data_IF_654023737868
#
_entry.id   IF_654023737868
#
_cell.length_a   1.000
_cell.length_b   1.000
_cell.length_c   1.000
_cell.angle_alpha   90.00
_cell.angle_beta   90.00
_cell.angle_gamma   90.00
#
_symmetry.space_group_name_H-M   'P 1'
#
loop_
_entity.id
_entity.type
_entity.pdbx_description
1 polymer ?
#
# COMPACT_ATOMS: atom_id res chain seq x y z
N UNK A 1 -26.22 59.80 21.25
CA UNK A 1 -25.64 58.74 21.43
C UNK A 1 -26.09 56.90 20.36
N UNK A 2 -25.32 56.71 19.61
CA UNK A 2 -26.06 55.89 18.71
C UNK A 2 -24.80 54.71 19.07
N UNK A 3 -25.06 53.67 19.84
CA UNK A 3 -24.30 52.87 20.02
C UNK A 3 -23.98 51.53 18.47
N UNK A 4 -22.93 51.41 18.01
CA UNK A 4 -22.48 50.96 16.71
C UNK A 4 -22.84 49.32 17.19
N UNK A 5 -23.70 48.64 17.15
CA UNK A 5 -23.96 47.14 17.49
C UNK A 5 -22.77 46.63 16.33
N UNK A 6 -21.87 46.26 15.86
CA UNK A 6 -21.53 45.40 14.78
C UNK A 6 -20.23 44.79 14.65
N UNK A 7 -19.44 44.32 16.00
CA UNK A 7 -18.35 43.54 16.10
C UNK A 7 -18.44 41.43 16.07
N UNK A 8 -19.72 40.88 16.39
CA UNK A 8 -20.19 39.74 16.42
C UNK A 8 -20.34 38.98 15.66
N UNK A 9 -20.29 39.46 14.07
CA UNK A 9 -20.83 39.16 13.25
C UNK A 9 -19.69 38.34 12.02
N UNK A 10 -18.46 39.39 12.16
CA UNK A 10 -16.81 39.36 11.73
C UNK A 10 -16.28 38.45 12.22
N UNK A 11 -16.54 38.14 13.85
CA UNK A 11 -15.43 37.25 14.63
C UNK A 11 -16.12 35.76 14.24
N UNK A 12 -17.32 35.75 13.83
CA UNK A 12 -18.26 34.21 13.50
C UNK A 12 -17.86 33.48 12.30
N UNK A 13 -17.58 34.69 11.41
CA UNK A 13 -17.53 34.03 9.95
C UNK A 13 -15.51 33.92 10.06
N UNK A 14 -15.22 34.74 10.43
CA UNK A 14 -13.73 34.06 10.32
C UNK A 14 -13.03 32.48 11.20
N UNK A 15 -14.11 32.23 11.89
CA UNK A 15 -13.94 31.64 12.97
C UNK A 15 -14.32 30.46 12.09
N UNK A 16 -15.25 30.16 11.65
CA UNK A 16 -16.16 29.14 10.69
C UNK A 16 -15.49 29.48 9.38
N UNK A 17 -15.08 29.96 9.20
CA UNK A 17 -14.02 30.14 7.65
C UNK A 17 -12.49 29.36 7.92
N UNK A 18 -11.92 29.58 8.81
CA UNK A 18 -10.92 28.97 9.57
C UNK A 18 -10.77 27.45 9.75
N UNK A 19 -11.80 27.19 10.77
CA UNK A 19 -12.34 26.00 11.13
C UNK A 19 -12.41 24.56 9.56
N UNK A 20 -13.23 25.28 8.70
CA UNK A 20 -13.46 24.39 7.73
C UNK A 20 -11.87 24.33 6.97
N UNK A 21 -10.94 25.62 6.61
CA UNK A 21 -9.76 25.11 6.31
C UNK A 21 -9.13 23.97 6.63
N UNK A 22 -9.10 24.25 7.95
CA UNK A 22 -8.17 22.92 9.03
C UNK A 22 -8.96 21.66 9.00
N UNK A 23 -10.36 21.15 8.82
CA UNK A 23 -10.76 20.60 8.55
C UNK A 23 -10.30 19.42 7.28
N UNK A 24 -10.78 20.38 6.27
CA UNK A 24 -10.07 20.26 4.99
C UNK A 24 -8.75 19.63 4.71
N UNK A 25 -7.65 19.95 5.72
CA UNK A 25 -6.08 20.19 5.48
C UNK A 25 -6.29 19.07 6.13
N UNK A 26 -6.69 18.27 7.04
CA UNK A 26 -6.41 17.23 7.83
C UNK A 26 -6.91 15.83 7.40
N UNK A 27 -8.29 16.17 6.78
CA UNK A 27 -9.24 15.12 5.87
C UNK A 27 -7.79 14.33 4.69
N UNK A 28 -7.33 15.61 3.58
CA UNK A 28 -6.46 15.26 2.70
C UNK A 28 -5.49 15.28 3.33
N UNK A 29 -4.94 15.10 4.37
CA UNK A 29 -3.61 14.78 4.92
C UNK A 29 -3.89 13.45 5.52
N UNK A 30 -5.32 12.98 5.91
CA UNK A 30 -5.41 11.56 5.99
C UNK A 30 -5.61 10.50 4.73
N UNK A 31 -6.28 11.03 3.39
CA UNK A 31 -6.58 10.31 2.30
C UNK A 31 -4.75 9.70 1.81
N UNK A 32 -3.96 10.76 1.95
CA UNK A 32 -2.55 10.98 0.82
C UNK A 32 -1.76 9.80 1.41
N UNK A 33 -1.52 9.24 2.75
CA UNK A 33 -1.06 8.22 3.01
C UNK A 33 -2.16 6.70 2.28
N UNK A 34 -3.05 6.57 2.23
CA UNK A 34 -4.16 5.39 1.53
C UNK A 34 -3.55 5.84 0.28
N UNK A 35 -4.00 6.85 -0.16
CA UNK A 35 -3.27 7.39 -2.09
C UNK A 35 -1.95 6.13 -2.39
N UNK A 36 -0.76 6.39 -1.46
CA UNK A 36 0.47 6.40 -1.61
C UNK A 36 0.44 4.69 -1.07
N UNK A 37 0.08 4.43 -0.14
CA UNK A 37 0.12 2.84 -0.17
C UNK A 37 -0.35 2.26 -1.06
N UNK A 38 -1.38 2.19 -1.58
CA UNK A 38 -2.07 1.66 -2.64
C UNK A 38 -1.43 1.81 -4.10
N UNK A 39 -0.74 3.59 -4.77
CA UNK A 39 -0.07 3.30 -5.37
C UNK A 39 1.22 2.30 -5.35
N UNK A 40 1.69 2.07 -4.13
CA UNK A 40 2.85 1.23 -3.96
C UNK A 40 2.35 -0.23 -4.06
N UNK A 41 1.33 -0.56 -3.69
CA UNK A 41 0.66 -1.96 -3.57
C UNK A 41 0.37 -2.41 -5.61
N UNK A 42 -0.42 -1.12 -6.15
CA UNK A 42 -0.84 -1.16 -7.40
C UNK A 42 0.21 -1.72 -8.54
N UNK A 43 1.48 -1.12 -7.88
CA UNK A 43 2.92 -0.85 -8.39
C UNK A 43 2.98 -2.64 -8.54
N UNK A 44 2.95 -3.39 -7.45
CA UNK A 44 3.42 -4.63 -6.83
C UNK A 44 2.74 -5.78 -7.77
N UNK A 45 1.47 -4.98 -7.93
CA UNK A 45 0.22 -6.13 -8.85
C UNK A 45 0.67 -5.65 -10.12
N UNK A 46 1.98 -6.06 -10.26
CA UNK A 46 1.98 -5.83 -11.87
C UNK A 46 2.79 -7.15 -12.16
N UNK A 47 3.15 -8.05 -13.47
CA UNK A 47 4.09 -9.22 -13.54
C UNK A 47 5.57 -8.15 -13.95
N UNK A 48 5.93 -6.64 -14.08
CA UNK A 48 6.68 -6.21 -14.11
C UNK A 48 7.63 -6.33 -12.47
N UNK A 49 6.66 -6.21 -11.70
CA UNK A 49 7.91 -6.55 -10.25
C UNK A 49 8.15 -7.72 -9.99
N UNK A 50 7.58 -8.95 -10.38
CA UNK A 50 7.92 -10.21 -10.83
C UNK A 50 9.52 -10.75 -11.65
N UNK A 51 9.31 -9.93 -12.59
CA UNK A 51 10.11 -9.51 -13.57
C UNK A 51 11.58 -8.90 -12.77
N UNK A 52 11.20 -8.15 -12.02
CA UNK A 52 12.74 -7.47 -11.32
C UNK A 52 13.28 -8.37 -10.29
N UNK A 53 12.10 -8.60 -9.31
CA UNK A 53 12.28 -9.56 -7.86
C UNK A 53 13.30 -10.82 -8.43
N UNK A 54 12.91 -11.24 -9.41
CA UNK A 54 12.60 -13.16 -9.24
C UNK A 54 14.21 -12.88 -10.53
N UNK A 55 14.80 -11.52 -11.32
CA UNK A 55 16.35 -11.64 -11.60
C UNK A 55 17.20 -10.81 -10.59
N UNK A 56 16.65 -10.61 -9.49
CA UNK A 56 17.87 -10.34 -8.51
C UNK A 56 18.92 -11.04 -8.30
N UNK A 57 20.35 -10.50 -8.53
CA UNK A 57 21.24 -11.59 -8.28
C UNK A 57 21.30 -12.34 -6.37
N UNK A 58 20.69 -11.62 -5.47
CA UNK A 58 20.80 -11.92 -4.26
C UNK A 58 19.62 -13.20 -4.08
N UNK A 59 18.42 -13.21 -5.18
CA UNK A 59 17.09 -13.55 -4.91
C UNK A 59 17.08 -14.83 -4.59
N UNK A 60 17.00 -15.65 -3.54
CA UNK A 60 17.36 -17.25 -3.08
C UNK A 60 16.46 -17.88 -3.63
N UNK A 61 17.96 -19.35 -3.98
CA UNK A 61 17.23 -20.56 -4.68
C UNK A 61 16.25 -21.15 -4.59
N UNK A 62 14.89 -21.72 -5.08
CA UNK A 62 14.39 -22.60 -4.31
C UNK A 62 14.95 -23.75 -4.12
N UNK A 63 15.04 -24.06 -2.83
CA UNK A 63 15.45 -25.84 -2.04
C UNK A 63 14.57 -26.62 -2.77
N UNK A 64 13.57 -26.56 -3.31
CA UNK A 64 12.79 -27.68 -3.61
C UNK A 64 12.39 -27.86 -4.95
N UNK A 65 13.28 -27.16 -5.97
CA UNK A 65 13.76 -27.34 -7.17
C UNK A 65 13.07 -26.30 -8.54
N UNK A 66 12.19 -25.34 -8.20
CA UNK A 66 11.66 -23.93 -9.00
C UNK A 66 13.09 -23.34 -9.13
N UNK A 67 13.28 -23.64 -10.88
CA UNK A 67 14.09 -22.39 -11.41
C UNK A 67 13.77 -20.98 -11.29
N UNK A 68 14.24 -20.24 -11.67
CA UNK A 68 13.80 -18.52 -11.83
C UNK A 68 12.92 -18.67 -12.74
N UNK A 69 12.89 -20.02 -14.10
CA UNK A 69 12.07 -20.04 -15.15
C UNK A 69 10.38 -20.52 -15.08
N UNK A 70 10.70 -21.11 -13.90
CA UNK A 70 9.68 -21.84 -13.38
C UNK A 70 8.62 -20.73 -12.23
N UNK A 71 9.60 -19.94 -11.63
CA UNK A 71 8.85 -18.69 -10.82
C UNK A 71 8.10 -17.48 -11.85
N UNK A 72 8.57 -17.40 -12.77
CA UNK A 72 7.95 -16.59 -13.50
C UNK A 72 7.14 -16.90 -14.36
N UNK A 73 7.07 -18.53 -14.52
CA UNK A 73 5.90 -19.13 -15.42
C UNK A 73 4.94 -19.25 -14.29
N UNK A 74 4.86 -19.69 -13.01
CA UNK A 74 3.61 -19.67 -11.87
C UNK A 74 3.46 -18.42 -11.37
N UNK A 75 4.04 -17.71 -10.74
CA UNK A 75 4.05 -16.78 -9.58
C UNK A 75 2.70 -15.41 -10.98
N UNK A 76 2.65 -15.27 -12.00
CA UNK A 76 1.69 -14.65 -12.35
C UNK A 76 0.13 -14.79 -12.12
N UNK A 77 -0.28 -16.19 -12.71
CA UNK A 77 -1.35 -16.34 -12.03
C UNK A 77 -2.05 -16.46 -11.12
N UNK A 78 -1.08 -16.19 -10.25
CA UNK A 78 -1.26 -15.91 -8.57
C UNK A 78 -1.58 -14.20 -8.42
N UNK A 79 -0.92 -13.40 -9.11
CA UNK A 79 -1.63 -12.04 -9.20
C UNK A 79 -2.58 -11.40 -9.79
N UNK A 80 -2.48 -12.34 -10.96
CA UNK A 80 -3.58 -12.50 -11.67
C UNK A 80 -5.07 -12.30 -11.34
N UNK A 81 -4.85 -13.38 -10.59
CA UNK A 81 -6.19 -13.61 -9.72
C UNK A 81 -6.77 -13.12 -8.84
N UNK A 82 -5.33 -12.32 -8.26
CA UNK A 82 -6.08 -11.24 -7.07
C UNK A 82 -7.01 -9.98 -7.89
N UNK A 83 -7.06 -10.31 -9.21
CA UNK A 83 -7.43 -8.55 -9.85
C UNK A 83 -8.22 -9.20 -10.77
N UNK A 84 -8.24 -10.38 -11.38
CA UNK A 84 -9.60 -10.80 -11.99
C UNK A 84 -10.69 -11.19 -11.15
N UNK A 85 -11.74 -11.55 -11.93
CA UNK A 85 -13.39 -11.85 -11.55
C UNK A 85 -13.15 -13.12 -11.95
N UNK A 86 -12.27 -14.30 -11.81
CA UNK A 86 -12.46 -15.87 -11.27
C UNK A 86 -12.70 -16.32 -10.22
N UNK A 87 -13.36 -17.47 -9.92
CA UNK A 87 -13.12 -18.16 -8.72
C UNK A 87 -11.63 -19.16 -8.34
N UNK A 88 -11.96 -19.38 -7.28
CA UNK A 88 -10.53 -20.13 -6.96
C UNK A 88 -9.95 -21.33 -7.80
N UNK A 89 -11.15 -21.79 -8.32
CA UNK A 89 -10.79 -23.04 -9.73
C UNK A 89 -9.74 -22.51 -10.47
N UNK A 90 -9.38 -20.95 -11.23
CA UNK A 90 -8.44 -20.35 -11.48
C UNK A 90 -6.97 -21.21 -11.20
N UNK A 91 -7.02 -21.12 -9.88
CA UNK A 91 -5.71 -21.67 -9.24
C UNK A 91 -5.88 -23.02 -9.47
N UNK A 92 -6.66 -23.65 -8.73
CA UNK A 92 -7.12 -24.62 -8.28
C UNK A 92 -6.83 -25.49 -9.75
N UNK A 93 -7.25 -25.44 -10.74
CA UNK A 93 -7.30 -26.09 -12.05
C UNK A 93 -5.82 -26.50 -12.50
N UNK A 94 -4.68 -25.49 -12.33
CA UNK A 94 -3.28 -25.49 -12.29
C UNK A 94 -2.69 -26.70 -12.23
N UNK A 95 -2.31 -27.59 -13.05
CA UNK A 95 -1.09 -29.19 -12.68
C UNK A 95 0.31 -28.70 -13.57
N UNK A 96 1.11 -29.40 -12.28
CA UNK A 96 2.45 -29.43 -12.77
C UNK A 96 2.36 -30.56 -14.30
N UNK A 97 3.48 -30.97 -14.87
CA UNK A 97 3.59 -31.43 -16.30
C UNK A 97 3.45 -32.50 -15.60
N UNK A 98 3.59 -33.28 -14.33
CA UNK A 98 3.69 -34.99 -14.02
C UNK A 98 1.65 -34.83 -13.69
N UNK A 99 0.85 -34.01 -13.81
CA UNK A 99 -0.43 -33.70 -13.96
C UNK A 99 -0.84 -33.42 -12.38
N UNK A 100 -0.43 -33.13 -11.50
CA UNK A 100 -0.38 -33.12 -9.46
C UNK A 100 -0.68 -31.27 -9.82
N UNK A 101 -1.07 -31.49 -8.84
CA UNK A 101 -1.85 -29.85 -8.31
C UNK A 101 -1.14 -28.99 -8.17
N UNK A 102 -0.80 -27.80 -8.52
CA UNK A 102 -0.04 -26.64 -8.55
C UNK A 102 -0.11 -26.39 -7.10
N UNK A 103 -1.09 -26.04 -6.38
CA UNK A 103 -2.04 -25.43 -5.02
C UNK A 103 -2.14 -26.50 -4.45
N UNK A 104 -1.91 -26.86 -3.21
CA UNK A 104 -2.71 -27.81 -2.10
C UNK A 104 -4.23 -26.81 -1.79
N UNK A 105 -5.03 -27.72 -1.17
CA UNK A 105 -6.28 -26.72 -0.77
C UNK A 105 -6.17 -25.66 0.31
N UNK A 106 -5.13 -25.62 0.85
CA UNK A 106 -4.37 -24.91 1.99
C UNK A 106 -4.09 -23.84 1.26
N UNK A 107 -3.16 -23.61 0.71
CA UNK A 107 -2.93 -22.40 0.05
C UNK A 107 -4.03 -22.15 -1.02
N UNK A 108 -5.14 -22.76 -1.66
CA UNK A 108 -6.07 -22.00 -2.42
C UNK A 108 -6.37 -21.40 -1.39
N UNK A 109 -7.61 -21.79 0.02
CA UNK A 109 -8.34 -21.64 0.36
C UNK A 109 -7.58 -19.76 1.21
N UNK A 110 -6.47 -19.68 1.40
CA UNK A 110 -5.59 -18.85 1.68
C UNK A 110 -5.24 -17.68 0.63
N UNK A 111 -5.76 -18.20 -0.72
CA UNK A 111 -5.34 -17.17 -2.00
C UNK A 111 -6.42 -16.59 -1.70
N UNK A 112 -7.44 -17.02 -1.61
CA UNK A 112 -8.90 -16.74 -1.60
C UNK A 112 -9.35 -15.29 -0.62
N UNK A 113 -8.72 -15.79 0.39
CA UNK A 113 -8.35 -14.60 1.60
C UNK A 113 -7.47 -13.25 1.22
N UNK A 114 -6.38 -13.94 0.20
CA UNK A 114 -5.75 -12.61 0.10
C UNK A 114 -6.56 -12.24 -1.13
N UNK A 115 -7.27 -12.97 -1.96
CA UNK A 115 -7.63 -11.79 -3.05
C UNK A 115 -8.87 -10.73 -2.20
N UNK A 116 -9.69 -11.53 -1.34
CA UNK A 116 -10.64 -10.52 -0.83
C UNK A 116 -10.14 -9.25 0.04
N UNK A 117 -8.89 -9.19 0.53
CA UNK A 117 -7.71 -8.40 1.23
C UNK A 117 -7.14 -7.16 -0.25
N UNK A 118 -6.88 -7.60 -1.15
CA UNK A 118 -6.11 -7.65 -2.13
C UNK A 118 -7.23 -6.56 -2.61
N UNK A 119 -8.78 -7.09 -3.09
CA UNK A 119 -9.85 -5.82 -3.28
C UNK A 119 -10.26 -5.33 -2.84
N UNK A 120 -10.11 -5.55 -1.48
CA UNK A 120 -10.76 -4.17 -0.77
C UNK A 120 -9.45 -2.76 -0.13
N UNK A 121 -8.12 -3.52 -0.29
CA UNK A 121 -7.48 -2.74 -0.09
C UNK A 121 -7.39 -1.39 -1.33
N UNK A 122 -7.72 -2.05 -2.74
CA UNK A 122 -7.55 -1.20 -3.90
C UNK A 122 -9.03 -0.75 -3.75
N UNK A 123 -10.00 -1.21 -3.50
CA UNK A 123 -11.58 -0.40 -3.13
C UNK A 123 -11.29 0.72 -2.17
N UNK A 124 -10.53 0.98 -1.28
CA UNK A 124 -9.94 1.84 -0.12
C UNK A 124 -9.15 2.62 -1.07
N UNK A 125 -8.12 2.20 -2.10
CA UNK A 125 -7.28 2.88 -2.81
C UNK A 125 -7.86 3.76 -4.10
N UNK A 126 -9.00 3.63 -4.18
CA UNK A 126 -9.93 4.63 -5.27
C UNK A 126 -10.78 5.23 -5.00
N UNK A 127 -11.37 4.79 -3.60
CA UNK A 127 -12.23 6.10 -2.58
C UNK A 127 -11.44 7.10 -2.51
N UNK A 128 -10.26 6.61 -2.06
CA UNK A 128 -9.25 7.72 -1.07
C UNK A 128 -8.86 8.30 -2.53
N UNK A 129 -8.40 8.28 -3.76
CA UNK A 129 -8.23 8.86 -4.46
C UNK A 129 -9.68 9.81 -5.32
N UNK A 130 -10.58 9.20 -5.37
CA UNK A 130 -11.90 9.78 -5.35
C UNK A 130 -12.07 10.97 -4.68
N UNK A 131 -12.08 10.74 -3.64
CA UNK A 131 -11.55 12.13 -2.50
C UNK A 131 -10.64 13.26 -2.63
N UNK A 132 -9.99 12.81 -2.76
CA UNK A 132 -8.42 13.90 -2.81
C UNK A 132 -9.14 14.59 -4.25
N UNK A 133 -9.27 13.95 -5.39
CA UNK A 133 -9.75 14.73 -6.50
C UNK A 133 -11.19 15.48 -6.31
N UNK A 134 -11.98 15.23 -5.53
CA UNK A 134 -13.28 15.89 -5.07
C UNK A 134 -13.26 17.04 -4.55
N UNK A 135 -12.21 16.88 -3.39
CA UNK A 135 -11.93 17.43 -2.12
C UNK A 135 -11.00 18.91 -3.16
N UNK A 136 -10.10 18.99 -4.02
CA UNK A 136 -9.51 19.19 -5.01
C UNK A 136 -10.18 20.43 -5.60
N UNK A 137 -11.28 19.59 -6.11
CA UNK A 137 -11.86 20.46 -7.01
C UNK A 137 -12.90 21.60 -6.10
N UNK A 138 -13.68 21.11 -5.08
CA UNK A 138 -14.38 21.75 -3.84
C UNK A 138 -13.25 22.93 -3.29
N UNK A 139 -12.14 22.86 -2.83
CA UNK A 139 -11.43 23.81 -2.33
C UNK A 139 -11.16 24.87 -3.21
N UNK A 140 -11.01 24.63 -5.05
CA UNK A 140 -10.47 25.12 -6.00
C UNK A 140 -11.81 26.35 -6.25
N UNK A 141 -13.33 25.60 -6.20
CA UNK A 141 -14.12 26.51 -6.04
C UNK A 141 -14.67 27.37 -4.95
N UNK A 142 -14.33 26.72 -4.06
CA UNK A 142 -14.15 27.78 -2.31
C UNK A 142 -13.60 28.83 -2.07
N UNK A 143 -12.22 28.54 -2.76
CA UNK A 143 -10.88 29.66 -2.82
C UNK A 143 -10.01 29.19 -1.52
N UNK A 144 -10.22 27.87 -1.19
CA UNK A 144 -9.62 27.60 -0.46
C UNK A 144 -8.17 25.91 -0.48
N UNK A 145 -7.56 26.89 -1.90
CA UNK A 145 -7.26 25.94 -2.20
C UNK A 145 -5.51 25.57 -1.50
N UNK A 146 -4.99 27.00 -0.64
CA UNK A 146 -4.01 26.63 -0.01
C UNK A 146 -4.23 25.68 1.17
N UNK A 147 -5.47 25.44 1.91
CA UNK A 147 -5.09 24.47 3.20
C UNK A 147 -5.92 22.96 2.13
N UNK A 148 -6.15 22.93 0.98
CA UNK A 148 -6.34 21.49 0.26
C UNK A 148 -4.25 21.21 0.00
N UNK A 149 -3.48 22.59 -0.36
CA UNK A 149 -2.38 22.31 -0.84
C UNK A 149 -1.51 21.54 1.02
N UNK A 150 -1.65 22.34 1.79
CA UNK A 150 -1.39 22.03 2.66
C UNK A 150 -1.76 20.67 3.92
N UNK A 151 -2.98 20.31 3.66
CA UNK A 151 -3.36 19.13 3.61
C UNK A 151 -2.71 17.70 2.74
N UNK A 152 -2.05 18.41 1.56
CA UNK A 152 -1.38 17.38 0.68
C UNK A 152 0.15 17.33 1.28
N UNK A 153 0.53 18.71 1.88
CA UNK A 153 2.35 19.04 2.12
C UNK A 153 2.06 17.62 3.77
N UNK A 154 0.77 17.95 4.25
CA UNK A 154 1.29 17.30 6.04
C UNK A 154 0.68 15.84 5.52
N UNK A 155 0.13 15.03 4.54
CA UNK A 155 0.03 13.91 4.14
C UNK A 155 1.17 13.41 3.87
N UNK A 156 1.76 14.50 2.79
CA UNK A 156 3.24 13.71 2.32
C UNK A 156 4.09 13.50 3.24
N UNK A 157 4.63 14.20 4.33
CA UNK A 157 5.26 14.15 5.58
C UNK A 157 5.00 12.97 6.62
N UNK A 158 3.39 12.90 7.14
CA UNK A 158 3.07 11.75 7.62
C UNK A 158 3.52 10.21 6.82
N UNK A 159 3.32 10.47 5.23
CA UNK A 159 3.66 9.30 4.34
C UNK A 159 5.38 9.07 4.81
N UNK A 160 6.03 9.52 4.49
CA UNK A 160 7.33 9.64 4.47
C UNK A 160 7.78 9.01 6.67
N UNK A 161 6.74 9.55 7.48
CA UNK A 161 7.25 8.92 8.64
C UNK A 161 6.93 7.48 8.39
N UNK A 162 5.70 7.36 7.95
CA UNK A 162 5.20 6.05 8.18
C UNK A 162 6.35 4.86 6.94
N UNK A 163 6.40 5.31 6.01
CA UNK A 163 7.46 4.42 4.89
C UNK A 163 8.54 4.28 5.77
N UNK A 164 9.44 5.22 6.46
CA UNK A 164 10.66 5.39 6.75
C UNK A 164 10.51 4.29 8.26
N UNK A 165 9.58 4.06 8.47
CA UNK A 165 9.63 3.30 10.03
C UNK A 165 9.58 1.77 9.08
N UNK A 166 8.49 1.73 8.46
CA UNK A 166 8.42 0.80 7.40
C UNK A 166 9.45 -0.24 6.92
N UNK A 167 10.52 0.80 6.00
CA UNK A 167 11.38 0.39 5.42
C UNK A 167 12.67 0.33 6.55
N UNK A 168 12.90 1.04 7.58
CA UNK A 168 13.94 0.59 8.33
C UNK A 168 13.53 -1.00 9.24
N UNK A 169 12.52 -1.02 9.47
CA UNK A 169 11.72 -2.73 9.74
C UNK A 169 12.51 -3.57 8.73
N UNK A 170 11.66 -3.74 7.65
CA UNK A 170 12.99 -4.17 6.69
C UNK A 170 14.38 -4.32 6.38
N UNK A 171 15.09 -3.09 6.35
CA UNK A 171 16.37 -2.77 6.20
C UNK A 171 16.73 -3.71 7.78
N UNK A 172 16.40 -3.24 9.21
CA UNK A 172 17.07 -4.21 10.01
C UNK A 172 16.86 -5.27 9.99
N UNK A 173 15.72 -5.89 9.35
CA UNK A 173 14.98 -6.99 9.17
C UNK A 173 16.08 -8.28 7.99
N UNK A 174 16.61 -7.29 7.37
CA UNK A 174 17.41 -7.84 5.87
C UNK A 174 18.51 -7.97 6.87
N UNK A 175 19.19 -7.26 7.25
CA UNK A 175 20.42 -7.00 7.11
C UNK A 175 21.52 -7.11 9.06
N UNK A 176 20.38 -7.54 9.70
CA UNK A 176 20.70 -7.21 11.20
C UNK A 176 20.12 -8.20 11.90
N UNK A 177 18.86 -8.13 11.87
CA UNK A 177 18.21 -9.41 12.52
C UNK A 177 16.46 -10.34 11.92
N UNK A 178 16.66 -11.14 11.39
CA UNK A 178 15.42 -11.54 10.79
C UNK A 178 14.34 -11.34 11.63
N UNK A 179 14.54 -11.79 12.70
CA UNK A 179 13.44 -11.78 13.50
C UNK A 179 12.37 -10.84 13.50
N UNK A 180 12.78 -9.73 13.22
CA UNK A 180 12.68 -8.33 13.54
C UNK A 180 11.70 -8.10 11.99
N UNK A 181 11.75 -8.59 11.22
CA UNK A 181 10.72 -8.43 9.91
C UNK A 181 10.05 -9.63 10.00
N UNK A 182 10.26 -10.86 10.40
CA UNK A 182 9.45 -12.13 10.71
C UNK A 182 8.35 -11.60 11.86
N UNK A 183 8.52 -11.03 12.83
CA UNK A 183 7.19 -10.10 13.67
C UNK A 183 6.54 -9.49 13.14
N UNK A 184 6.99 -8.61 12.84
CA UNK A 184 5.75 -7.72 11.98
C UNK A 184 5.67 -8.18 10.94
N UNK A 185 5.79 -9.20 9.58
CA UNK A 185 5.39 -10.01 9.08
C UNK A 185 4.12 -10.77 9.70
N UNK A 186 4.50 -11.55 10.75
CA UNK A 186 3.47 -12.14 11.73
C UNK A 186 2.21 -11.17 12.27
N UNK A 187 2.67 -9.75 12.47
CA UNK A 187 1.51 -9.06 12.54
C UNK A 187 0.82 -8.22 11.78
N UNK A 188 1.49 -8.25 10.70
CA UNK A 188 0.95 -7.63 9.48
C UNK A 188 -0.32 -9.02 9.32
N UNK A 189 -0.02 -9.96 9.16
CA UNK A 189 -1.03 -11.33 8.73
C UNK A 189 -2.12 -11.55 9.94
N UNK A 190 -1.48 -11.28 10.87
CA UNK A 190 -2.69 -11.68 11.98
C UNK A 190 -3.78 -10.15 12.29
N UNK A 191 -3.46 -8.97 10.99
CA UNK A 191 -4.68 -8.03 10.88
C UNK A 191 -5.84 -8.54 10.09
N UNK A 192 -5.58 -9.82 9.00
CA UNK A 192 -6.25 -10.24 7.48
C UNK A 192 -6.75 -11.23 7.82
N UNK A 193 -5.67 -11.99 9.00
CA UNK A 193 -5.75 -13.96 8.63
C UNK A 193 -5.97 -14.24 9.81
N UNK A 194 -6.92 -15.43 9.74
CA UNK A 194 -7.32 -16.15 10.94
C UNK A 194 -6.48 -17.03 11.78
N UNK A 195 -5.69 -17.40 12.61
CA UNK A 195 -4.72 -18.04 13.52
C UNK A 195 -3.55 -18.98 12.65
N UNK A 196 -3.55 -19.07 11.94
CA UNK A 196 -2.40 -19.86 11.31
C UNK A 196 -2.71 -20.32 9.65
N UNK A 197 -3.64 -20.14 9.61
CA UNK A 197 -4.30 -19.87 7.83
C UNK A 197 -3.56 -19.53 6.70
N UNK A 198 -1.91 -18.67 7.14
CA UNK A 198 -1.29 -18.46 6.28
C UNK A 198 0.04 -18.98 6.58
N UNK A 199 0.07 -19.78 7.41
CA UNK A 199 1.21 -20.53 7.34
C UNK A 199 1.60 -21.60 6.35
N UNK A 200 2.41 -22.05 5.77
CA UNK A 200 2.71 -23.42 4.90
C UNK A 200 3.76 -24.09 5.40
N UNK A 201 4.44 -25.31 4.84
CA UNK A 201 4.94 -25.69 5.12
C UNK A 201 6.52 -25.20 3.68
N UNK A 202 7.49 -25.36 3.73
CA UNK A 202 8.67 -25.17 3.31
C UNK A 202 8.60 -25.79 1.17
N UNK A 203 8.08 -26.91 1.51
CA UNK A 203 8.00 -27.65 0.27
C UNK A 203 6.71 -26.90 -0.80
N UNK A 204 5.47 -26.16 0.06
CA UNK A 204 4.65 -25.88 -0.40
C UNK A 204 4.57 -24.65 -1.54
N UNK A 205 4.08 -24.93 -2.84
CA UNK A 205 4.20 -24.05 -4.02
C UNK A 205 4.41 -22.46 -3.61
N UNK A 206 3.03 -22.19 -2.87
CA UNK A 206 2.90 -20.51 -2.65
C UNK A 206 4.16 -20.12 -1.90
N UNK A 207 4.33 -20.82 -0.98
CA UNK A 207 6.22 -19.97 -0.20
C UNK A 207 7.00 -20.14 -1.02
N UNK A 208 7.28 -20.93 -2.22
CA UNK A 208 8.26 -21.50 -2.88
C UNK A 208 8.12 -20.24 -4.02
N UNK A 209 7.04 -19.45 -4.50
CA UNK A 209 7.06 -18.66 -5.26
C UNK A 209 7.16 -17.18 -4.51
N UNK A 210 6.44 -17.15 -3.48
CA UNK A 210 6.75 -16.36 -2.60
C UNK A 210 7.51 -16.28 -1.79
N UNK A 211 8.58 -16.58 -1.52
CA UNK A 211 9.72 -16.24 -0.23
C UNK A 211 9.64 -15.82 0.16
N UNK A 212 10.05 -15.63 1.86
CA UNK A 212 10.29 -14.48 2.54
C UNK A 212 10.81 -13.25 2.05
N UNK A 213 12.26 -13.58 1.51
CA UNK A 213 12.34 -12.57 0.76
C UNK A 213 11.95 -11.58 -0.35
N UNK A 214 10.60 -12.35 -1.38
CA UNK A 214 10.32 -11.53 -1.98
C UNK A 214 9.47 -10.75 -1.57
N UNK A 215 8.56 -11.07 -0.13
CA UNK A 215 7.91 -9.81 0.71
C UNK A 215 8.28 -9.05 1.35
N UNK A 216 9.92 -9.21 1.74
CA UNK A 216 10.88 -7.97 2.08
C UNK A 216 11.11 -7.32 1.24
N UNK A 217 11.48 -7.60 -0.09
CA UNK A 217 11.88 -6.57 -0.91
C UNK A 217 10.72 -5.97 -1.41
N UNK A 218 9.22 -6.44 -1.82
CA UNK A 218 8.09 -6.05 -1.52
C UNK A 218 7.09 -4.98 -0.87
N UNK A 219 7.72 -4.97 0.36
CA UNK A 219 7.41 -3.88 0.94
C UNK A 219 8.69 -2.97 1.35
N UNK A 220 9.72 -3.18 0.81
CA UNK A 220 10.72 -2.03 0.70
C UNK A 220 10.47 -1.35 -0.59
N UNK A 221 10.15 -1.76 -1.48
CA UNK A 221 10.02 -1.12 -2.89
C UNK A 221 8.60 -0.37 -2.60
N UNK A 222 7.68 -1.01 -2.34
CA UNK A 222 6.46 0.02 -1.80
C UNK A 222 6.78 0.89 -1.03
N UNK A 223 7.58 1.27 0.30
CA UNK A 223 8.13 2.13 1.00
C UNK A 223 8.70 3.15 -0.16
N UNK A 224 9.41 2.67 -0.90
CA UNK A 224 10.46 3.67 -1.37
C UNK A 224 9.45 4.09 -2.36
N UNK A 225 8.69 3.94 -3.09
CA UNK A 225 7.23 4.32 -4.20
C UNK A 225 6.72 5.89 -3.25
N UNK A 226 6.20 5.25 -1.96
CA UNK A 226 5.37 6.27 -0.84
C UNK A 226 6.36 7.50 -0.36
N UNK A 227 7.99 6.91 0.01
CA UNK A 227 8.62 7.99 0.41
C UNK A 227 8.90 9.06 -0.98
N UNK A 228 9.25 8.72 -2.06
CA UNK A 228 9.24 9.14 -2.61
C UNK A 228 7.96 10.32 -3.15
N UNK A 229 6.45 9.70 -3.18
CA UNK A 229 5.50 10.36 -3.30
C UNK A 229 5.26 11.39 -2.42
N UNK A 230 5.49 10.84 -0.85
CA UNK A 230 5.16 11.58 0.40
C UNK A 230 6.34 12.97 0.35
N UNK A 231 7.56 12.65 -0.07
CA UNK A 231 8.69 13.75 -0.25
C UNK A 231 8.29 14.38 -1.26
N UNK A 232 7.61 14.45 -2.11
CA UNK A 232 7.34 15.36 -3.71
C UNK A 232 6.36 15.96 -3.38
N UNK A 233 4.74 15.38 -2.48
CA UNK A 233 4.17 16.26 -1.77
C UNK A 233 4.30 17.31 -0.61
N UNK A 234 5.46 16.81 0.06
CA UNK A 234 5.79 17.37 1.00
C UNK A 234 7.14 18.78 1.08
N UNK A 235 7.52 18.66 -0.29
CA UNK A 235 8.70 19.59 -0.56
C UNK A 235 7.84 20.79 -2.06
N UNK A 236 7.31 19.94 -2.69
CA UNK A 236 6.89 20.42 -4.04
C UNK A 236 5.97 21.26 -3.70
N UNK A 237 5.10 21.47 -2.34
CA UNK A 237 3.61 22.41 -2.30
C UNK A 237 3.97 23.36 -1.46
N UNK A 238 5.48 23.54 -1.31
CA UNK A 238 5.91 25.11 -0.39
C UNK A 238 4.96 26.40 -0.90
N UNK A 239 4.85 27.20 -0.24
CA UNK A 239 3.87 28.44 -0.26
C UNK A 239 4.84 29.72 -0.27
N UNK A 240 4.94 30.31 -1.33
CA UNK A 240 5.83 31.45 -1.98
C UNK A 240 5.54 32.27 -0.46
N UNK A 241 6.99 32.35 0.18
CA UNK A 241 7.27 33.10 1.47
C UNK A 241 7.91 32.74 2.58
N UNK A 242 8.16 31.22 2.39
CA UNK A 242 8.61 30.05 3.49
C UNK A 242 10.40 30.40 2.28
N UNK A 243 10.97 31.46 2.25
CA UNK A 243 12.58 31.46 2.07
C UNK A 243 13.60 32.05 3.29
#
# INVERSE_FOLDING_TARGET
>A
MSISAAPQLGMTWIFWSKMKSNILSWLVAILVPLALIGLGMRALLTPAFLKIEYNMPYFPPDEYGFSTEDRLRWAPYALEYLVNNADISYLGDLVFDDGSPLYNERELSHMEDVKVVTLSALNIWYISLALITMLGIWSWRGGWTQAYRQGLRRGGWLMVGVAGVIGLIVVIGISINPNVFWNFFVGFHGLFFEGDTWLFLYSDTLIRLFPLRFWQDAFLFAAIIALGGGVGLGLGLRSQGET
#
